data_IF_946360451293
#
_entry.id   IF_946360451293
#
_cell.length_a   1.000
_cell.length_b   1.000
_cell.length_c   1.000
_cell.angle_alpha   90.00
_cell.angle_beta   90.00
_cell.angle_gamma   90.00
#
_symmetry.space_group_name_H-M   'P 1'
#
loop_
_entity.id
_entity.type
_entity.pdbx_description
1 polymer ?
#
# COMPACT_ATOMS: atom_id res chain seq x y z
N UNK A 1 30.69 28.77 -34.82
CA UNK A 1 29.97 28.31 -33.62
C UNK A 1 29.98 26.39 -34.51
N UNK A 2 30.74 25.41 -33.78
CA UNK A 2 30.63 24.33 -34.71
C UNK A 2 29.24 23.40 -34.72
N UNK A 3 29.31 22.58 -36.10
CA UNK A 3 27.76 22.57 -35.61
C UNK A 3 27.48 21.25 -35.22
N UNK A 4 28.34 20.59 -34.24
CA UNK A 4 28.09 19.95 -33.01
C UNK A 4 27.26 20.73 -31.95
N UNK A 5 27.46 22.20 -31.50
CA UNK A 5 26.73 23.02 -30.24
C UNK A 5 25.41 23.73 -31.17
N UNK A 6 25.63 23.83 -31.98
CA UNK A 6 23.85 23.84 -32.91
C UNK A 6 23.13 23.10 -32.87
N UNK A 7 23.57 21.93 -33.00
CA UNK A 7 22.82 20.46 -33.08
C UNK A 7 22.11 20.34 -31.36
N UNK A 8 22.87 20.50 -30.66
CA UNK A 8 23.13 19.96 -28.81
C UNK A 8 22.07 21.47 -28.46
N UNK A 9 21.97 21.96 -28.64
CA UNK A 9 21.14 23.87 -28.41
C UNK A 9 19.84 23.42 -29.50
N UNK A 10 19.61 22.97 -30.08
CA UNK A 10 18.46 22.50 -30.85
C UNK A 10 17.92 21.65 -30.21
N UNK A 11 18.30 20.23 -29.59
CA UNK A 11 18.11 19.61 -29.33
C UNK A 11 17.47 19.28 -27.70
N UNK A 12 18.41 20.39 -26.98
CA UNK A 12 18.18 20.86 -25.65
C UNK A 12 16.89 21.74 -25.66
N UNK A 13 16.60 22.59 -26.66
CA UNK A 13 15.66 23.36 -26.93
C UNK A 13 14.48 22.56 -26.99
N UNK A 14 14.50 21.67 -27.80
CA UNK A 14 13.01 20.70 -28.04
C UNK A 14 12.78 20.12 -26.98
N UNK A 15 13.71 19.61 -26.61
CA UNK A 15 13.68 18.64 -25.50
C UNK A 15 12.77 19.83 -24.05
N UNK A 16 13.19 20.46 -23.91
CA UNK A 16 13.03 21.78 -23.15
C UNK A 16 11.11 22.17 -23.47
N UNK A 17 10.84 22.44 -24.51
CA UNK A 17 9.38 22.66 -25.21
C UNK A 17 8.40 21.41 -24.88
N UNK A 18 9.03 19.97 -25.31
CA UNK A 18 8.72 19.00 -25.18
C UNK A 18 7.75 18.49 -23.91
N UNK A 19 8.91 19.09 -22.88
CA UNK A 19 9.01 19.03 -21.20
C UNK A 19 7.72 19.98 -21.08
N UNK A 20 8.06 21.04 -21.18
CA UNK A 20 7.24 22.37 -21.05
C UNK A 20 5.62 22.27 -21.69
N UNK A 21 5.33 21.16 -22.72
CA UNK A 21 4.39 20.74 -22.74
C UNK A 21 3.40 19.82 -22.23
N UNK A 22 4.55 18.50 -21.68
CA UNK A 22 4.10 17.92 -20.92
C UNK A 22 3.33 18.14 -19.66
N UNK A 23 4.28 19.09 -18.94
CA UNK A 23 4.23 19.80 -17.35
C UNK A 23 3.01 20.22 -17.53
N UNK A 24 2.21 20.87 -18.78
CA UNK A 24 0.89 21.60 -19.14
C UNK A 24 0.16 20.68 -19.24
N UNK A 25 0.13 19.27 -18.96
CA UNK A 25 -1.41 18.26 -19.37
C UNK A 25 -2.12 18.50 -18.26
N UNK A 26 -3.41 19.00 -18.46
CA UNK A 26 -4.12 18.94 -17.57
C UNK A 26 -4.84 17.79 -16.89
N UNK A 27 -5.25 17.68 -15.37
CA UNK A 27 -5.59 16.44 -14.92
C UNK A 27 -7.04 15.81 -15.27
N UNK A 28 -7.77 16.82 -16.26
CA UNK A 28 -8.64 16.29 -16.73
C UNK A 28 -8.45 15.85 -18.03
N UNK A 29 -7.44 14.68 -18.50
CA UNK A 29 -6.95 14.33 -19.58
C UNK A 29 -6.81 12.96 -18.97
N UNK A 30 -6.28 12.99 -17.47
CA UNK A 30 -6.25 11.46 -17.40
C UNK A 30 -7.56 10.94 -16.25
N UNK A 31 -8.09 12.04 -16.14
CA UNK A 31 -10.17 11.52 -15.68
C UNK A 31 -11.08 11.49 -16.56
N UNK A 32 -11.68 10.81 -16.86
CA UNK A 32 -13.04 10.69 -17.80
C UNK A 32 -14.59 10.75 -16.28
N UNK A 33 -14.62 12.05 -16.70
CA UNK A 33 -16.32 12.05 -16.21
C UNK A 33 -17.01 11.22 -16.72
N UNK A 34 -16.96 11.11 -17.78
CA UNK A 34 -18.17 10.39 -18.49
C UNK A 34 -18.73 9.08 -17.71
N UNK A 35 -16.87 8.04 -16.99
CA UNK A 35 -17.46 7.22 -16.03
C UNK A 35 -18.21 7.22 -14.64
N UNK A 36 -18.05 8.66 -14.31
CA UNK A 36 -19.05 8.94 -13.05
C UNK A 36 -20.34 8.26 -13.84
N UNK A 37 -20.99 7.80 -13.01
CA UNK A 37 -21.11 7.31 -11.77
C UNK A 37 -20.84 6.36 -11.06
N UNK A 38 -19.39 5.55 -11.95
CA UNK A 38 -18.39 5.07 -10.85
C UNK A 38 -17.32 5.41 -10.46
N UNK A 39 -17.76 6.84 -9.94
CA UNK A 39 -16.50 7.54 -9.08
C UNK A 39 -16.79 6.68 -7.64
N UNK A 40 -15.20 6.58 -7.10
CA UNK A 40 -14.95 5.73 -6.13
C UNK A 40 -15.44 6.57 -4.91
N UNK A 41 -16.44 6.43 -4.24
CA UNK A 41 -16.79 7.79 -3.28
C UNK A 41 -16.84 9.13 -3.51
N UNK A 42 -16.28 9.88 -2.85
CA UNK A 42 -16.29 11.18 -3.50
C UNK A 42 -15.93 11.46 -4.51
N UNK A 43 -16.99 12.51 -5.25
CA UNK A 43 -17.25 12.72 -6.35
C UNK A 43 -16.35 13.89 -7.05
N UNK A 44 -14.46 13.96 -7.20
CA UNK A 44 -13.96 15.30 -7.74
C UNK A 44 -13.93 15.71 -9.09
N UNK A 45 -14.54 15.70 -9.69
CA UNK A 45 -14.71 15.66 -10.90
C UNK A 45 -14.69 17.06 -11.52
N UNK A 46 -15.36 18.31 -10.35
CA UNK A 46 -15.84 19.40 -10.42
C UNK A 46 -14.47 19.90 -10.04
N UNK A 47 -13.90 19.56 -8.85
CA UNK A 47 -12.72 19.79 -8.95
C UNK A 47 -11.69 20.03 -9.61
N UNK A 48 -11.36 19.04 -10.42
CA UNK A 48 -10.32 18.78 -11.44
C UNK A 48 -10.86 19.66 -12.44
N UNK A 49 -12.69 20.13 -13.07
CA UNK A 49 -12.82 21.02 -13.75
C UNK A 49 -12.14 22.43 -13.60
N UNK A 50 -12.12 22.70 -12.46
CA UNK A 50 -12.18 24.09 -12.11
C UNK A 50 -10.76 23.88 -11.06
N UNK A 51 -10.40 23.34 -11.63
CA UNK A 51 -8.54 22.90 -11.57
C UNK A 51 -7.78 23.66 -10.25
N UNK A 52 -8.71 22.73 -9.53
CA UNK A 52 -8.29 22.98 -7.62
C UNK A 52 -7.45 21.89 -7.64
N UNK A 53 -7.23 20.52 -8.73
CA UNK A 53 -6.31 19.72 -8.51
C UNK A 53 -5.60 19.69 -10.06
N UNK A 54 -4.52 19.91 -9.54
CA UNK A 54 -3.16 20.06 -10.71
C UNK A 54 -2.36 19.33 -10.69
N UNK A 55 -1.48 18.82 -11.72
CA UNK A 55 -0.15 18.41 -11.55
C UNK A 55 0.75 19.06 -10.87
N UNK A 56 1.95 18.84 -10.24
CA UNK A 56 2.81 19.31 -9.74
C UNK A 56 3.99 18.54 -10.24
N UNK A 57 5.06 19.28 -10.05
CA UNK A 57 6.21 18.94 -10.09
C UNK A 57 7.32 19.61 -9.27
N UNK A 58 7.55 19.34 -8.22
CA UNK A 58 8.40 19.85 -7.25
C UNK A 58 9.70 19.22 -6.99
N UNK A 59 9.60 18.17 -7.83
CA UNK A 59 11.23 17.32 -7.69
C UNK A 59 11.75 16.58 -9.47
N UNK A 60 12.87 16.46 -9.77
CA UNK A 60 12.62 15.23 -11.15
C UNK A 60 12.06 14.19 -10.68
N UNK A 61 12.11 13.61 -9.80
CA UNK A 61 11.48 12.37 -9.71
C UNK A 61 10.04 12.55 -10.00
N UNK A 62 8.94 13.64 -9.47
CA UNK A 62 8.24 13.88 -9.56
C UNK A 62 7.82 14.43 -10.81
N UNK A 63 8.52 14.64 -11.51
CA UNK A 63 8.88 15.18 -13.39
C UNK A 63 8.52 13.71 -13.79
N UNK A 64 9.31 12.59 -13.39
CA UNK A 64 10.05 11.59 -14.22
C UNK A 64 8.67 10.61 -14.18
N UNK A 65 8.29 10.59 -13.31
CA UNK A 65 6.96 9.70 -12.59
C UNK A 65 5.64 10.29 -13.50
N UNK A 66 5.69 11.43 -13.53
CA UNK A 66 4.30 12.17 -14.57
C UNK A 66 4.47 12.03 -15.64
N UNK A 67 5.78 12.32 -16.34
CA UNK A 67 5.94 11.97 -18.06
C UNK A 67 5.90 10.68 -18.02
N UNK A 68 6.60 9.73 -17.65
CA UNK A 68 6.37 8.32 -17.83
C UNK A 68 5.24 7.21 -17.06
N UNK A 69 4.17 8.05 -16.58
CA UNK A 69 3.33 7.42 -15.62
C UNK A 69 3.62 5.85 -15.52
N UNK A 70 4.70 6.31 -14.61
CA UNK A 70 5.37 4.63 -14.00
C UNK A 70 4.04 4.12 -13.27
N UNK A 71 3.74 3.28 -13.24
CA UNK A 71 2.49 2.49 -12.86
C UNK A 71 1.09 3.41 -12.51
N UNK A 72 1.00 3.94 -13.54
CA UNK A 72 0.08 5.23 -13.26
C UNK A 72 -0.24 6.13 -12.55
N UNK A 73 0.54 6.62 -11.56
CA UNK A 73 0.92 7.61 -10.49
C UNK A 73 1.92 8.45 -11.04
N UNK A 74 0.74 9.18 -10.70
CA UNK A 74 1.18 11.14 -10.93
C UNK A 74 0.95 11.63 -9.09
N UNK A 75 2.12 12.86 -9.21
CA UNK A 75 1.92 13.77 -8.20
C UNK A 75 0.95 15.04 -8.55
N UNK A 76 0.63 15.61 -7.81
CA UNK A 76 0.01 16.93 -7.80
C UNK A 76 -0.11 18.14 -6.54
N UNK A 77 -1.06 18.54 -6.69
CA UNK A 77 -1.88 19.60 -5.74
C UNK A 77 -3.03 19.48 -5.87
N UNK A 78 -3.87 19.47 -4.59
CA UNK A 78 -5.41 19.64 -4.19
C UNK A 78 -5.80 20.77 -3.26
N UNK A 79 -5.87 21.88 -3.98
CA UNK A 79 -6.23 23.08 -2.93
C UNK A 79 -4.75 24.10 -2.25
N UNK A 80 -3.69 23.44 -3.20
CA UNK A 80 -2.18 23.59 -2.51
C UNK A 80 -1.74 22.64 -1.82
N UNK A 81 -2.43 21.48 -1.42
CA UNK A 81 -1.91 19.91 -0.45
C UNK A 81 -1.26 19.65 -1.81
N UNK A 82 -0.28 18.93 -1.43
CA UNK A 82 0.26 17.68 -2.48
C UNK A 82 -0.50 16.54 -1.94
N UNK A 83 -0.75 16.09 -3.32
CA UNK A 83 -1.36 14.70 -3.35
C UNK A 83 -0.61 13.83 -4.20
N UNK A 84 -1.26 12.55 -4.15
CA UNK A 84 -1.05 11.52 -5.65
C UNK A 84 -2.59 11.20 -6.14
N UNK A 85 -2.12 10.92 -7.61
CA UNK A 85 -3.26 10.96 -8.31
C UNK A 85 -2.85 9.26 -8.62
N UNK A 86 -3.54 8.33 -8.64
CA UNK A 86 -3.29 7.26 -9.13
C UNK A 86 -4.50 6.95 -10.10
N UNK A 87 -4.10 6.57 -11.26
CA UNK A 87 -5.20 6.52 -12.24
C UNK A 87 -5.34 4.10 -11.86
N UNK A 88 -6.38 4.09 -11.79
CA UNK A 88 -6.88 2.92 -11.14
C UNK A 88 -7.18 2.17 -12.48
N UNK A 89 -6.99 1.05 -13.24
CA UNK A 89 -7.26 0.13 -14.07
C UNK A 89 -6.45 0.60 -15.47
N UNK A 90 -6.71 -0.08 -16.67
CA UNK A 90 -6.26 0.18 -17.74
C UNK A 90 -7.50 0.02 -18.82
N UNK A 91 -7.42 0.58 -20.28
CA UNK A 91 -8.43 1.05 -20.69
C UNK A 91 -9.21 -0.52 -21.13
N UNK A 92 -8.31 -1.47 -21.40
CA UNK A 92 -8.60 -2.45 -22.05
C UNK A 92 -9.82 -3.07 -20.96
N UNK A 93 -9.46 -2.89 -19.39
CA UNK A 93 -10.52 -4.00 -18.32
C UNK A 93 -11.75 -2.77 -17.79
N UNK A 94 -11.38 -1.69 -18.04
CA UNK A 94 -12.67 -0.83 -18.39
C UNK A 94 -13.84 -1.41 -19.46
N UNK A 95 -13.12 -1.24 -20.34
CA UNK A 95 -14.07 -1.96 -22.06
C UNK A 95 -14.63 -3.12 -21.32
N UNK A 96 -14.41 -4.03 -20.54
CA UNK A 96 -14.44 -5.20 -20.02
C UNK A 96 -15.89 -4.97 -19.21
N UNK A 97 -15.64 -4.36 -17.72
CA UNK A 97 -16.63 -3.67 -17.05
C UNK A 97 -17.70 -2.88 -17.96
N UNK A 98 -17.97 -2.16 -18.46
CA UNK A 98 -18.66 -1.51 -19.33
C UNK A 98 -20.12 -3.08 -20.10
N UNK A 99 -19.45 -3.63 -20.56
CA UNK A 99 -20.18 -4.92 -20.78
C UNK A 99 -21.22 -5.49 -20.35
N UNK A 100 -20.95 -5.67 -18.84
CA UNK A 100 -21.52 -6.12 -17.90
C UNK A 100 -23.47 -5.39 -17.19
N UNK A 101 -24.22 -6.00 -17.48
CA UNK A 101 -25.59 -5.75 -17.76
C UNK A 101 -26.40 -5.42 -16.56
N UNK A 102 -25.84 -6.17 -15.51
CA UNK A 102 -26.95 -6.20 -14.40
C UNK A 102 -25.64 -7.21 -12.97
N UNK A 103 -25.39 -5.95 -12.25
CA UNK A 103 -24.72 -6.90 -10.86
C UNK A 103 -25.67 -7.06 -9.85
N UNK A 104 -25.09 -8.27 -8.93
CA UNK A 104 -25.88 -8.79 -7.95
C UNK A 104 -25.12 -8.84 -6.74
N UNK A 105 -25.58 -8.57 -5.89
CA UNK A 105 -24.69 -9.01 -4.38
C UNK A 105 -24.24 -10.57 -4.55
N UNK A 106 -24.66 -11.61 -5.15
CA UNK A 106 -23.99 -12.86 -5.55
C UNK A 106 -22.49 -12.94 -6.32
N UNK A 107 -22.90 -12.08 -7.38
CA UNK A 107 -22.35 -11.78 -8.24
C UNK A 107 -20.57 -11.02 -7.26
N UNK A 108 -20.93 -9.74 -6.73
CA UNK A 108 -19.51 -9.24 -5.87
C UNK A 108 -19.31 -10.34 -4.79
N UNK A 109 -20.31 -11.23 -4.07
CA UNK A 109 -19.71 -12.15 -3.43
C UNK A 109 -18.49 -13.06 -3.33
N UNK A 110 -18.97 -13.31 -5.00
CA UNK A 110 -18.08 -14.80 -5.28
C UNK A 110 -16.99 -13.74 -6.18
N UNK A 111 -16.86 -13.01 -6.84
CA UNK A 111 -15.39 -11.92 -6.96
C UNK A 111 -14.60 -12.26 -6.23
N UNK A 112 -15.03 -11.98 -4.90
CA UNK A 112 -14.39 -11.87 -3.57
C UNK A 112 -13.70 -13.21 -2.96
N UNK A 113 -14.83 -14.27 -3.53
CA UNK A 113 -14.28 -15.88 -3.09
C UNK A 113 -13.73 -16.76 -3.69
N UNK A 114 -13.38 -15.96 -5.17
CA UNK A 114 -12.89 -16.75 -6.31
C UNK A 114 -11.30 -16.19 -6.63
N UNK A 115 -10.21 -17.54 -6.30
CA UNK A 115 -8.96 -16.89 -6.14
C UNK A 115 -8.47 -16.69 -7.92
N UNK A 116 -7.90 -15.60 -8.05
CA UNK A 116 -7.55 -15.56 -9.84
C UNK A 116 -7.72 -14.07 -10.01
N UNK A 117 -8.92 -13.35 -9.84
CA UNK A 117 -9.00 -12.03 -10.85
C UNK A 117 -9.20 -10.48 -10.08
N UNK A 118 -9.35 -10.56 -8.25
CA UNK A 118 -9.07 -9.59 -7.24
C UNK A 118 -8.30 -9.83 -6.78
N UNK A 119 -7.36 -8.86 -6.61
CA UNK A 119 -6.97 -8.22 -5.33
C UNK A 119 -6.83 -8.67 -3.97
N UNK A 120 -8.38 -7.99 -3.92
CA UNK A 120 -9.20 -8.22 -2.38
C UNK A 120 -9.67 -9.87 -2.33
N UNK A 121 -9.44 -10.47 -1.28
CA UNK A 121 -10.05 -12.11 -0.75
C UNK A 121 -10.58 -11.89 0.38
N UNK A 122 -11.75 -12.73 0.13
CA UNK A 122 -12.19 -12.97 2.00
C UNK A 122 -12.30 -14.52 2.03
N UNK A 123 -11.56 -14.47 3.89
CA UNK A 123 -11.69 -16.06 3.80
C UNK A 123 -13.23 -17.30 3.71
N UNK A 124 -14.32 -16.68 4.14
CA UNK A 124 -15.58 -16.73 3.90
C UNK A 124 -16.31 -15.97 3.28
N UNK A 125 -17.22 -16.49 3.11
CA UNK A 125 -18.80 -15.83 2.20
C UNK A 125 -19.23 -14.48 3.90
N UNK A 126 -19.26 -15.14 4.95
CA UNK A 126 -19.58 -14.45 6.03
C UNK A 126 -19.23 -12.87 5.72
N UNK A 127 -17.21 -12.82 5.90
CA UNK A 127 -16.33 -11.65 5.57
C UNK A 127 -17.19 -11.07 4.60
N UNK A 128 -17.25 -11.71 3.60
CA UNK A 128 -17.48 -10.96 2.28
C UNK A 128 -19.11 -10.15 2.58
N UNK A 129 -19.99 -10.95 2.94
CA UNK A 129 -21.53 -10.25 3.37
C UNK A 129 -21.13 -9.23 4.08
N UNK A 130 -20.41 -9.37 5.31
CA UNK A 130 -19.86 -8.10 6.51
C UNK A 130 -19.34 -6.68 5.95
N UNK A 131 -18.26 -7.10 4.61
CA UNK A 131 -17.30 -6.21 4.14
C UNK A 131 -18.44 -5.87 3.38
N UNK A 132 -19.14 -6.45 2.18
CA UNK A 132 -20.49 -5.46 1.36
C UNK A 132 -21.31 -4.69 1.98
N UNK A 133 -21.76 -4.83 3.15
CA UNK A 133 -22.68 -4.29 3.96
C UNK A 133 -21.93 -2.66 4.54
N UNK A 134 -20.94 -3.32 4.80
CA UNK A 134 -20.22 -1.97 5.50
C UNK A 134 -20.01 -0.91 4.35
N UNK A 135 -19.21 -1.47 2.99
CA UNK A 135 -18.82 -0.90 1.77
C UNK A 135 -20.19 -0.06 1.28
N UNK A 136 -21.53 -0.68 1.40
CA UNK A 136 -22.28 0.18 0.63
C UNK A 136 -22.95 1.04 1.65
N UNK A 137 -22.55 1.69 2.63
CA UNK A 137 -22.82 3.01 3.35
C UNK A 137 -22.42 4.31 2.95
N UNK A 138 -21.32 3.73 1.89
CA UNK A 138 -20.17 4.86 0.86
C UNK A 138 -20.66 4.69 -0.57
N UNK A 139 -21.27 3.25 -1.15
CA UNK A 139 -21.05 3.13 -2.55
C UNK A 139 -22.39 1.92 -3.04
N UNK A 140 -22.92 2.19 -4.14
CA UNK A 140 -23.96 1.55 -4.60
C UNK A 140 -22.99 0.06 -4.96
N UNK A 141 -23.83 -0.65 -5.28
CA UNK A 141 -23.36 -2.17 -5.52
C UNK A 141 -22.54 -1.96 -7.02
N UNK A 142 -22.79 -1.23 -7.97
CA UNK A 142 -22.27 -1.41 -9.21
C UNK A 142 -20.55 -0.48 -9.14
N UNK A 143 -20.77 0.70 -8.04
CA UNK A 143 -19.25 0.66 -7.90
C UNK A 143 -18.69 -0.15 -6.96
N UNK A 144 -19.42 -0.67 -6.34
CA UNK A 144 -18.11 -1.92 -5.43
C UNK A 144 -17.41 -2.64 -6.28
N UNK A 145 -18.64 -3.37 -7.25
CA UNK A 145 -18.20 -4.33 -8.34
C UNK A 145 -17.17 -3.93 -9.09
N UNK A 146 -17.24 -2.74 -9.70
CA UNK A 146 -16.39 -2.19 -10.74
C UNK A 146 -15.27 -1.56 -9.98
N UNK A 147 -15.14 -1.01 -8.92
CA UNK A 147 -13.82 -1.28 -7.95
C UNK A 147 -13.63 -2.57 -7.78
N UNK A 148 -13.80 -3.47 -7.44
CA UNK A 148 -13.42 -5.15 -7.21
C UNK A 148 -13.06 -5.47 -8.22
N UNK A 149 -12.81 -5.01 -9.38
CA UNK A 149 -12.39 -5.33 -10.69
C UNK A 149 -11.60 -4.57 -11.51
N UNK A 150 -10.97 -3.61 -11.03
CA UNK A 150 -10.33 -2.58 -11.77
C UNK A 150 -9.15 -2.70 -10.13
N UNK A 151 -9.67 -1.94 -9.56
CA UNK A 151 -8.21 -2.10 -7.87
C UNK A 151 -9.12 -2.00 -6.97
N UNK A 152 -9.30 -2.99 -5.19
CA UNK A 152 -10.02 -2.29 -4.30
C UNK A 152 -9.37 -1.45 -3.75
N UNK A 153 -8.29 -1.00 -3.80
CA UNK A 153 -7.66 -0.04 -2.39
C UNK A 153 -9.00 1.07 -1.79
N UNK A 154 -9.87 1.76 -3.25
CA UNK A 154 -10.57 2.78 -2.28
C UNK A 154 -11.44 2.31 -1.41
N UNK A 155 -11.77 0.99 -1.50
CA UNK A 155 -12.59 0.28 -0.81
C UNK A 155 -11.68 -0.03 0.25
N UNK A 156 -10.66 -0.03 0.52
CA UNK A 156 -9.83 -0.88 1.93
C UNK A 156 -9.63 0.49 2.70
N UNK A 157 -9.23 2.07 1.77
CA UNK A 157 -9.16 3.19 2.39
C UNK A 157 -10.49 3.74 3.05
N UNK A 158 -11.32 3.31 2.58
CA UNK A 158 -12.48 3.38 3.37
C UNK A 158 -13.19 3.00 4.48
N UNK A 159 -12.54 1.38 4.51
CA UNK A 159 -12.87 0.66 6.01
C UNK A 159 -12.45 1.23 6.61
N UNK A 160 -10.59 1.82 6.49
CA UNK A 160 -9.82 2.13 7.22
C UNK A 160 -9.84 3.45 7.48
N UNK A 161 -10.64 4.39 7.24
CA UNK A 161 -10.80 5.86 7.23
C UNK A 161 -10.75 5.94 8.36
N UNK A 162 -11.79 5.02 9.62
CA UNK A 162 -11.63 5.39 10.73
C UNK A 162 -10.77 4.77 11.58
N UNK A 163 -9.94 5.16 12.63
CA UNK A 163 -9.37 5.21 13.25
C UNK A 163 -7.79 4.79 13.66
N UNK A 164 -7.27 5.92 12.82
CA UNK A 164 -5.97 6.59 12.87
C UNK A 164 -5.17 5.24 12.60
N UNK A 165 -5.13 4.77 11.22
CA UNK A 165 -4.63 3.69 10.76
C UNK A 165 -3.27 4.41 9.47
N UNK A 166 -2.36 3.27 9.87
CA UNK A 166 -0.97 4.13 8.94
C UNK A 166 -1.35 3.86 7.34
N UNK A 167 -2.40 4.38 7.33
CA UNK A 167 -2.85 4.65 5.60
C UNK A 167 -2.78 5.91 4.71
N UNK A 168 -3.54 6.25 3.81
CA UNK A 168 -3.02 7.77 3.03
C UNK A 168 -4.70 7.91 3.24
N UNK A 169 -5.16 9.01 3.43
CA UNK A 169 -6.47 9.64 3.09
C UNK A 169 -6.97 9.98 1.71
N UNK A 170 -8.12 8.97 1.56
CA UNK A 170 -8.89 9.33 0.27
C UNK A 170 -9.30 10.49 0.70
N UNK A 171 -9.21 11.24 -0.44
CA UNK A 171 -9.96 12.53 -0.95
C UNK A 171 -11.41 12.63 -1.98
N UNK A 172 -11.01 11.47 -2.79
CA UNK A 172 -11.88 10.78 -3.61
C UNK A 172 -11.89 10.60 -5.05
N UNK A 173 -12.66 10.78 -5.75
CA UNK A 173 -12.00 9.93 -7.48
C UNK A 173 -12.51 11.36 -8.12
N UNK A 174 -12.20 11.15 -9.98
CA UNK A 174 -12.90 11.82 -11.05
C UNK A 174 -13.00 10.37 -11.87
N UNK A 175 -13.60 9.49 -12.80
CA UNK A 175 -13.71 8.42 -13.18
C UNK A 175 -12.99 7.53 -12.68
N UNK A 176 -11.69 6.84 -12.85
CA UNK A 176 -11.10 6.25 -12.48
C UNK A 176 -9.56 6.29 -11.71
N UNK A 177 -9.67 8.00 -11.50
CA UNK A 177 -8.71 8.55 -10.92
C UNK A 177 -9.13 8.81 -9.72
N UNK A 178 -8.21 8.03 -8.92
CA UNK A 178 -8.32 9.09 -7.44
C UNK A 178 -7.42 9.52 -7.48
N UNK A 179 -7.25 10.51 -5.61
CA UNK A 179 -6.75 11.68 -5.27
C UNK A 179 -6.74 11.13 -3.64
N UNK A 180 -5.01 11.38 -3.43
CA UNK A 180 -4.50 10.36 -1.91
C UNK A 180 -3.77 11.16 -1.65
N UNK A 181 -3.94 10.98 -0.10
CA UNK A 181 -2.33 11.68 0.62
C UNK A 181 -1.32 11.39 0.44
N UNK A 182 -0.88 12.81 -0.14
CA UNK A 182 0.95 12.27 -0.22
C UNK A 182 1.63 12.25 0.86
N UNK A 183 2.04 10.75 1.20
CA UNK A 183 2.87 10.58 2.52
C UNK A 183 4.20 10.02 2.16
N UNK A 184 4.75 10.84 1.39
CA UNK A 184 6.57 10.62 1.61
C UNK A 184 7.36 10.16 0.23
N UNK A 185 8.32 9.94 0.83
CA UNK A 185 9.11 8.74 0.08
C UNK A 185 8.90 7.74 0.26
N UNK A 186 9.29 6.39 -0.68
CA UNK A 186 9.23 5.27 -0.12
C UNK A 186 10.40 4.87 0.92
N UNK A 187 9.82 3.70 1.56
CA UNK A 187 10.80 3.13 2.47
C UNK A 187 12.11 2.31 2.28
N UNK A 188 12.72 2.55 0.83
CA UNK A 188 14.02 2.30 0.34
C UNK A 188 14.92 3.51 0.54
N UNK A 189 14.39 4.73 0.63
CA UNK A 189 15.18 5.78 0.60
C UNK A 189 15.56 6.03 1.70
N UNK A 190 15.09 5.58 2.88
CA UNK A 190 15.82 5.33 4.44
C UNK A 190 16.86 4.47 4.86
N UNK A 191 17.04 3.58 3.45
CA UNK A 191 18.18 2.22 3.76
C UNK A 191 19.24 3.15 4.19
N UNK A 192 19.68 4.24 4.08
CA UNK A 192 21.10 4.77 4.47
C UNK A 192 20.79 6.19 5.52
N UNK A 193 19.39 5.80 5.89
CA UNK A 193 19.44 6.97 7.35
C UNK A 193 20.21 6.36 8.63
N UNK A 194 20.11 7.22 9.84
CA UNK A 194 20.56 6.98 10.67
C UNK A 194 20.07 6.14 11.55
N UNK A 195 20.54 5.13 12.28
CA UNK A 195 20.01 3.53 12.66
C UNK A 195 19.33 4.16 13.25
N UNK A 196 19.17 4.98 14.51
CA UNK A 196 17.70 5.09 15.35
C UNK A 196 16.72 5.64 14.55
N UNK A 197 16.96 6.38 13.41
CA UNK A 197 15.59 6.53 12.61
C UNK A 197 14.60 5.15 11.99
N UNK A 198 15.92 4.13 11.39
CA UNK A 198 15.49 2.71 10.88
C UNK A 198 15.01 2.06 11.94
N UNK A 199 15.44 2.43 12.90
CA UNK A 199 14.84 1.77 14.03
C UNK A 199 13.45 2.07 14.62
N UNK A 200 13.29 3.06 14.99
CA UNK A 200 11.56 4.31 14.60
C UNK A 200 10.56 3.71 13.59
N UNK A 201 11.26 3.40 12.46
CA UNK A 201 10.63 3.15 10.83
C UNK A 201 10.16 1.35 11.63
N UNK A 202 10.90 0.66 12.22
CA UNK A 202 11.23 -0.71 12.38
C UNK A 202 9.80 -0.86 13.46
N UNK A 203 9.72 0.03 14.28
CA UNK A 203 8.57 -0.26 15.29
C UNK A 203 7.44 -0.03 14.75
N UNK A 204 7.27 1.09 14.27
CA UNK A 204 6.24 1.36 13.40
C UNK A 204 5.45 0.28 12.52
N UNK A 205 6.45 -0.22 12.07
CA UNK A 205 6.00 -1.35 11.30
C UNK A 205 5.35 -3.03 11.52
N UNK A 206 6.01 -2.82 12.90
CA UNK A 206 5.71 -3.76 13.83
C UNK A 206 4.05 -3.66 14.51
N UNK A 207 3.87 -2.16 14.80
CA UNK A 207 2.77 -1.82 15.58
C UNK A 207 1.84 -1.86 14.23
N UNK A 208 1.97 -1.25 12.79
CA UNK A 208 1.14 -1.69 12.04
C UNK A 208 0.68 -2.90 11.62
N UNK A 209 1.56 -4.04 11.59
CA UNK A 209 1.42 -5.17 11.25
C UNK A 209 0.48 -6.22 12.84
N UNK A 210 1.12 -5.30 13.69
CA UNK A 210 0.02 -6.21 15.08
C UNK A 210 -1.31 -5.25 15.04
N UNK A 211 -1.61 -4.17 14.34
CA UNK A 211 -2.79 -3.19 14.32
C UNK A 211 -3.64 -3.80 12.96
N UNK A 212 -3.08 -3.81 11.92
CA UNK A 212 -3.92 -4.53 10.85
C UNK A 212 -4.50 -6.26 10.76
N UNK A 213 -3.90 -6.96 11.71
CA UNK A 213 -4.36 -8.28 12.40
C UNK A 213 -5.15 -7.95 13.61
N UNK A 214 -5.12 -6.88 14.34
CA UNK A 214 -6.16 -7.18 15.83
C UNK A 214 -7.04 -5.70 16.09
N UNK A 215 -6.39 -4.13 15.06
CA UNK A 215 -7.26 -3.34 15.77
C UNK A 215 -8.68 -3.44 15.36
N UNK A 216 -9.06 -3.72 13.76
CA UNK A 216 -10.75 -3.52 13.06
C UNK A 216 -11.54 -4.16 14.11
N UNK A 217 -12.88 -3.82 14.29
CA UNK A 217 -13.63 -4.58 15.02
C UNK A 217 -14.53 -5.72 14.34
N UNK A 218 -14.62 -5.87 13.05
CA UNK A 218 -15.13 -6.92 12.92
C UNK A 218 -13.66 -7.80 11.86
N UNK A 219 -13.01 -6.95 11.15
CA UNK A 219 -12.13 -8.42 10.32
C UNK A 219 -10.80 -8.38 10.84
N UNK A 220 -10.03 -9.12 10.50
CA UNK A 220 -8.42 -9.00 10.31
C UNK A 220 -8.15 -8.74 8.57
N UNK A 221 -7.31 -8.06 8.60
CA UNK A 221 -6.67 -7.40 7.23
C UNK A 221 -5.33 -8.31 6.94
N UNK A 222 -5.58 -8.89 6.45
CA UNK A 222 -4.08 -9.41 5.98
C UNK A 222 -3.04 -8.81 4.60
N UNK A 223 -2.21 -8.15 4.85
CA UNK A 223 -1.50 -7.45 3.96
C UNK A 223 -0.53 -8.36 2.93
N UNK A 224 -1.15 -8.74 1.82
CA UNK A 224 0.16 -10.00 0.75
C UNK A 224 1.06 -9.44 0.12
N UNK A 225 1.22 -7.97 0.21
CA UNK A 225 2.29 -7.15 -0.75
C UNK A 225 3.05 -6.15 -0.07
N UNK A 226 3.69 -6.78 0.83
CA UNK A 226 4.77 -6.00 1.48
C UNK A 226 6.07 -5.76 1.00
N UNK A 227 6.39 -4.45 0.66
CA UNK A 227 7.64 -4.23 0.41
C UNK A 227 8.14 -3.04 0.64
N UNK A 228 9.17 -2.53 0.44
CA UNK A 228 9.45 -1.14 0.90
C UNK A 228 9.08 0.26 -0.24
N UNK A 229 8.54 -0.40 -1.02
CA UNK A 229 7.82 0.71 -2.40
C UNK A 229 6.44 1.04 -2.13
N UNK A 230 5.64 -0.22 -1.53
CA UNK A 230 4.44 0.12 -0.66
C UNK A 230 4.45 0.23 0.14
N UNK A 231 5.07 0.96 1.43
CA UNK A 231 5.26 1.72 2.62
C UNK A 231 6.00 3.18 1.80
N UNK A 232 5.03 4.09 2.43
CA UNK A 232 5.75 5.37 2.28
C UNK A 232 6.17 6.18 3.82
N UNK A 233 7.09 7.58 3.75
CA UNK A 233 7.39 7.86 4.91
C UNK A 233 7.75 9.17 4.99
N UNK A 234 6.32 10.13 5.78
CA UNK A 234 6.57 11.39 5.30
C UNK A 234 7.73 12.35 6.20
N UNK A 235 7.77 13.72 5.91
CA UNK A 235 8.88 14.52 6.53
C UNK A 235 8.82 14.21 7.77
N UNK A 236 7.90 13.97 8.70
CA UNK A 236 8.02 13.76 10.24
C UNK A 236 8.06 12.55 10.58
N UNK A 237 8.52 11.51 9.91
CA UNK A 237 8.58 10.29 10.21
C UNK A 237 7.64 9.15 10.46
N UNK A 238 6.18 9.63 10.44
CA UNK A 238 5.18 9.05 9.85
C UNK A 238 5.18 7.98 8.94
N UNK A 239 5.07 6.82 9.26
CA UNK A 239 5.10 5.54 8.01
C UNK A 239 3.78 5.43 7.57
N UNK A 240 3.44 4.79 6.02
CA UNK A 240 2.20 4.94 5.65
C UNK A 240 2.38 3.55 4.65
N UNK A 241 1.48 2.58 4.64
CA UNK A 241 1.15 1.50 3.59
C UNK A 241 0.17 2.19 2.50
N UNK A 242 1.26 2.52 1.38
CA UNK A 242 0.30 3.35 0.41
C UNK A 242 -0.05 2.64 -1.25
N UNK A 243 -0.56 0.55 -0.91
CA UNK A 243 -0.66 -0.38 -1.63
C UNK A 243 -1.79 -1.28 -0.96
N UNK A 244 -3.17 -0.54 -0.82
CA UNK A 244 -4.14 -1.51 -0.62
C UNK A 244 -4.65 -2.82 -1.16
N UNK A 245 -4.10 -2.63 -2.25
CA UNK A 245 -5.19 -3.39 -3.36
C UNK A 245 -4.88 -4.90 -3.02
N UNK A 246 -3.81 -5.84 -2.67
CA UNK A 246 -3.78 -7.30 -2.22
C UNK A 246 -3.80 -7.51 -0.78
N UNK A 247 -5.39 -7.39 -0.69
CA UNK A 247 -5.47 -7.80 1.04
C UNK A 247 -6.08 -9.47 1.15
N UNK A 248 -5.98 -9.70 2.03
CA UNK A 248 -6.99 -10.87 2.51
C UNK A 248 -7.79 -10.51 3.78
N UNK A 249 -9.07 -10.59 3.59
CA UNK A 249 -10.00 -10.50 4.91
C UNK A 249 -10.71 -11.30 5.58
N UNK A 250 -10.27 -11.76 7.05
CA UNK A 250 -10.83 -12.85 7.94
C UNK A 250 -11.87 -11.88 8.78
N UNK A 251 -13.23 -12.78 8.96
CA UNK A 251 -13.72 -12.49 10.16
C UNK A 251 -13.09 -12.35 11.26
N UNK A 252 -13.30 -11.41 12.59
CA UNK A 252 -12.68 -11.23 13.55
C UNK A 252 -14.30 -12.09 14.81
N UNK A 253 -13.73 -13.59 14.92
CA UNK A 253 -14.28 -14.30 16.13
C UNK A 253 -14.55 -14.00 17.12
N UNK A 254 -15.13 -14.16 18.14
CA UNK A 254 -15.03 -14.52 19.40
C UNK A 254 -13.92 -15.32 20.22
N UNK A 255 -13.93 -16.46 19.48
CA UNK A 255 -13.15 -17.81 19.91
C UNK A 255 -11.44 -17.62 18.97
N UNK A 256 -10.59 -16.57 19.96
CA UNK A 256 -9.27 -16.77 19.10
C UNK A 256 -8.74 -18.41 19.61
N UNK A 257 -8.95 -19.65 19.56
CA UNK A 257 -7.97 -20.61 19.95
C UNK A 257 -6.88 -21.04 18.88
N UNK A 258 -6.87 -21.05 17.73
CA UNK A 258 -6.51 -21.65 16.52
C UNK A 258 -5.74 -20.81 16.11
N UNK A 259 -4.14 -20.53 16.19
CA UNK A 259 -3.54 -19.72 15.33
C UNK A 259 -2.73 -20.11 14.42
N UNK A 260 -3.10 -19.31 12.82
CA UNK A 260 -2.47 -20.15 11.31
C UNK A 260 -0.55 -19.24 11.97
N UNK A 261 0.78 -19.86 11.93
CA UNK A 261 2.05 -19.84 11.68
C UNK A 261 2.44 -19.84 10.49
N UNK A 262 2.63 -18.61 10.14
CA UNK A 262 3.15 -18.62 8.77
C UNK A 262 4.56 -19.20 7.98
N UNK A 263 4.67 -20.31 6.89
CA UNK A 263 6.12 -20.67 6.58
C UNK A 263 6.58 -20.04 5.35
N UNK A 264 7.83 -20.07 5.30
CA UNK A 264 8.32 -19.46 3.90
C UNK A 264 9.02 -21.35 3.36
N UNK A 265 8.71 -21.35 2.01
CA UNK A 265 8.59 -22.63 1.24
C UNK A 265 9.67 -22.66 0.27
N UNK A 266 10.26 -21.31 0.02
CA UNK A 266 11.53 -21.18 -0.60
C UNK A 266 12.66 -19.79 -0.44
N UNK A 267 13.47 -20.67 -0.41
CA UNK A 267 15.01 -19.16 0.52
C UNK A 267 14.83 -18.28 -0.76
N UNK A 268 14.56 -18.20 -1.92
CA UNK A 268 14.57 -17.26 -3.29
C UNK A 268 12.74 -16.15 -3.17
N UNK A 269 12.00 -16.67 -2.95
CA UNK A 269 10.07 -16.35 -2.90
C UNK A 269 9.86 -16.16 -1.79
N UNK A 270 9.16 -14.93 -1.13
CA UNK A 270 8.26 -15.00 -0.33
C UNK A 270 7.02 -15.49 -0.82
N UNK A 271 6.30 -16.71 -0.50
CA UNK A 271 5.26 -16.90 -1.32
C UNK A 271 4.31 -17.04 -0.17
N UNK A 272 3.05 -16.89 0.05
CA UNK A 272 2.29 -17.09 0.91
C UNK A 272 0.53 -18.16 0.53
N UNK A 273 0.36 -18.69 1.18
CA UNK A 273 -0.67 -19.84 0.71
C UNK A 273 -2.04 -19.10 1.39
N UNK A 274 -2.92 -18.46 0.52
CA UNK A 274 -4.47 -17.75 1.09
C UNK A 274 -4.77 -18.89 1.73
N UNK A 275 -5.31 -20.04 1.00
CA UNK A 275 -5.88 -21.28 2.33
C UNK A 275 -5.40 -21.20 3.79
N UNK A 276 -4.17 -21.18 3.94
CA UNK A 276 -3.53 -21.46 5.20
C UNK A 276 -3.55 -20.22 5.76
N UNK A 277 -3.39 -18.67 5.33
CA UNK A 277 -4.00 -17.63 6.00
C UNK A 277 -5.07 -17.59 6.42
N UNK A 278 -6.11 -18.41 5.50
CA UNK A 278 -7.59 -18.56 6.51
C UNK A 278 -7.91 -19.53 7.51
N UNK A 279 -7.11 -20.75 7.20
CA UNK A 279 -7.24 -21.69 8.09
C UNK A 279 -7.53 -21.48 9.66
N UNK A 280 -6.94 -20.48 10.07
CA UNK A 280 -6.71 -20.13 11.87
C UNK A 280 -7.52 -18.99 12.08
N UNK A 281 -7.85 -19.04 13.06
CA UNK A 281 -8.91 -18.07 13.85
C UNK A 281 -8.36 -17.03 13.72
N UNK A 282 -6.98 -16.77 13.89
CA UNK A 282 -5.70 -15.59 13.41
C UNK A 282 -4.92 -16.32 12.61
N UNK A 283 -3.87 -15.24 11.61
CA UNK A 283 -2.87 -15.63 11.03
C UNK A 283 -1.53 -14.24 11.35
N UNK A 284 -0.82 -15.12 11.60
CA UNK A 284 0.46 -14.22 11.78
C UNK A 284 1.25 -13.53 10.81
N UNK A 285 0.67 -13.54 9.80
CA UNK A 285 0.90 -13.53 8.24
C UNK A 285 1.57 -11.99 8.22
N UNK A 286 0.80 -10.73 8.95
CA UNK A 286 1.62 -9.42 8.92
C UNK A 286 2.61 -9.44 9.55
N UNK A 287 2.92 -9.63 10.91
CA UNK A 287 4.54 -9.52 11.46
C UNK A 287 5.38 -10.69 10.96
N UNK A 288 5.01 -11.78 10.39
CA UNK A 288 6.00 -12.72 9.62
C UNK A 288 6.23 -11.89 8.23
N UNK A 289 5.81 -11.65 7.97
CA UNK A 289 5.54 -10.73 6.21
C UNK A 289 7.11 -9.55 6.67
N UNK A 290 6.37 -8.68 7.83
CA UNK A 290 7.51 -7.64 8.21
C UNK A 290 8.54 -8.08 8.47
N UNK A 291 8.68 -9.18 9.71
CA UNK A 291 10.16 -9.23 9.99
C UNK A 291 10.77 -10.26 8.36
N UNK A 292 10.21 -10.72 7.93
CA UNK A 292 11.35 -11.44 6.99
C UNK A 292 11.71 -10.63 5.84
N UNK A 293 10.59 -9.62 5.06
CA UNK A 293 10.69 -8.90 4.05
C UNK A 293 11.36 -7.58 4.41
N UNK A 294 11.06 -7.36 5.75
CA UNK A 294 11.51 -5.35 5.89
C UNK A 294 12.84 -5.65 7.17
N UNK A 295 12.44 -6.78 8.23
CA UNK A 295 13.71 -6.63 9.12
C UNK A 295 14.92 -7.21 9.15
N UNK A 296 14.71 -8.56 8.98
CA UNK A 296 15.56 -9.76 8.54
C UNK A 296 16.27 -9.05 8.28
N UNK A 297 17.79 -9.72 8.10
CA UNK A 297 18.98 -9.42 7.44
C UNK A 297 18.84 -9.94 5.71
N UNK A 298 18.06 -11.35 5.52
CA UNK A 298 17.62 -12.24 4.60
C UNK A 298 16.36 -11.51 4.20
N UNK A 299 16.00 -10.27 4.33
CA UNK A 299 15.31 -9.12 3.48
C UNK A 299 15.78 -9.38 1.81
N UNK A 300 15.00 -9.76 1.13
CA UNK A 300 15.03 -9.67 -0.07
C UNK A 300 15.53 -8.94 -1.16
N UNK A 301 15.29 -7.41 -0.88
CA UNK A 301 15.14 -6.08 -1.32
C UNK A 301 16.56 -6.06 -1.88
N UNK A 302 17.23 -5.80 -3.13
CA UNK A 302 18.68 -5.22 -3.42
C UNK A 302 18.75 -3.79 -3.20
N UNK A 303 17.78 -2.92 -3.13
CA UNK A 303 17.76 -1.41 -2.21
C UNK A 303 17.98 -1.09 -1.13
N UNK A 304 17.61 -2.41 -0.46
CA UNK A 304 17.29 -2.46 1.61
C UNK A 304 18.26 -3.54 1.85
N UNK A 305 19.40 -3.76 1.32
CA UNK A 305 20.30 -5.08 1.67
C UNK A 305 20.00 -5.29 3.59
N UNK A 306 20.52 -6.60 3.87
CA UNK A 306 20.30 -6.84 5.10
C UNK A 306 19.09 -6.79 6.14
N UNK A 307 18.10 -5.62 5.39
CA UNK A 307 16.82 -5.10 6.13
C UNK A 307 17.05 -4.19 6.66
N UNK A 308 16.39 -3.39 7.11
CA UNK A 308 15.90 -2.17 7.62
C UNK A 308 17.14 -2.02 8.65
N UNK A 309 17.09 -2.66 9.61
CA UNK A 309 17.55 -3.14 10.84
C UNK A 309 19.82 -3.20 10.77
N UNK A 310 20.02 -3.03 9.45
CA UNK A 310 21.48 -3.40 9.29
C UNK A 310 22.34 -2.56 10.23
N UNK A 311 23.60 -3.15 10.21
CA UNK A 311 24.75 -2.45 10.44
C UNK A 311 24.29 -1.13 12.02
N UNK A 312 23.70 -1.82 12.70
CA UNK A 312 23.22 -1.57 14.12
C UNK A 312 25.43 -0.62 14.47
N UNK A 313 24.93 0.29 15.51
CA UNK A 313 26.01 0.96 16.42
C UNK A 313 26.37 0.29 17.46
N UNK A 314 27.47 0.06 17.51
CA UNK A 314 28.50 -0.64 18.43
C UNK A 314 28.00 -0.81 19.85
N UNK A 315 26.95 0.42 20.46
CA UNK A 315 26.91 -0.09 21.79
C UNK A 315 25.14 -0.73 21.67
N UNK A 316 24.52 -0.60 20.80
CA UNK A 316 23.60 -1.33 20.51
C UNK A 316 23.66 -3.02 20.13
N UNK A 317 24.58 -3.31 19.64
CA UNK A 317 25.23 -5.00 19.80
C UNK A 317 25.72 -5.07 21.15
N UNK A 318 26.06 -4.44 21.78
CA UNK A 318 26.53 -4.56 23.37
C UNK A 318 25.45 -4.98 24.31
N UNK A 319 24.90 -3.89 24.07
CA UNK A 319 23.43 -3.71 24.81
C UNK A 319 21.91 -4.55 24.20
N UNK A 320 21.89 -4.57 23.06
CA UNK A 320 20.19 -5.01 22.77
C UNK A 320 20.75 -6.06 21.84
N UNK A 321 20.93 -7.08 22.00
CA UNK A 321 21.84 -8.32 20.95
C UNK A 321 20.78 -9.09 20.60
N UNK A 322 19.79 -9.08 21.75
CA UNK A 322 18.40 -9.61 21.86
C UNK A 322 17.56 -9.63 20.79
N UNK A 323 17.42 -8.48 20.47
CA UNK A 323 16.69 -7.56 19.24
C UNK A 323 17.33 -7.99 17.88
N UNK A 324 18.46 -8.67 17.46
CA UNK A 324 18.48 -8.61 16.12
C UNK A 324 18.33 -10.41 16.40
N UNK A 325 18.66 -11.19 17.28
CA UNK A 325 17.98 -12.98 17.68
C UNK A 325 16.86 -12.72 17.37
N UNK A 326 15.41 -11.60 18.20
CA UNK A 326 14.56 -12.09 18.11
C UNK A 326 14.09 -11.77 16.71
N UNK A 327 14.46 -10.89 16.08
CA UNK A 327 14.48 -10.57 14.69
C UNK A 327 14.23 -11.89 14.06
N UNK A 328 15.05 -12.68 13.31
CA UNK A 328 15.72 -14.04 13.02
C UNK A 328 14.35 -14.98 13.54
N UNK A 329 14.41 -14.73 15.13
CA UNK A 329 13.59 -15.98 15.71
C UNK A 329 12.00 -15.63 15.07
N UNK A 330 11.53 -14.01 14.89
CA UNK A 330 10.07 -13.80 14.15
C UNK A 330 9.98 -14.38 12.83
N UNK A 331 11.34 -15.01 11.77
CA UNK A 331 11.08 -15.32 10.79
C UNK A 331 11.56 -16.85 10.61
N UNK A 332 12.40 -17.75 11.72
CA UNK A 332 12.45 -18.86 12.25
C UNK A 332 11.52 -19.50 13.60
N UNK A 333 10.58 -19.20 13.56
CA UNK A 333 10.37 -19.69 14.89
C UNK A 333 10.53 -21.34 15.16
N UNK A 334 11.32 -21.68 15.59
CA UNK A 334 12.07 -22.47 15.98
C UNK A 334 11.07 -23.38 17.21
N UNK A 335 10.89 -22.89 17.77
CA UNK A 335 9.92 -22.90 19.40
C UNK A 335 9.13 -22.91 19.81
N UNK A 336 7.67 -22.34 19.04
CA UNK A 336 6.55 -22.28 18.76
C UNK A 336 5.69 -21.24 19.55
N UNK A 337 6.85 -20.44 19.82
CA UNK A 337 6.72 -19.10 20.51
C UNK A 337 5.78 -17.93 19.81
N UNK A 338 4.77 -17.69 19.84
CA UNK A 338 3.76 -17.03 19.20
C UNK A 338 4.07 -15.73 18.39
N UNK A 339 4.72 -15.64 17.05
CA UNK A 339 5.34 -14.17 16.83
C UNK A 339 4.58 -13.18 17.21
N UNK A 340 3.33 -12.96 17.81
CA UNK A 340 2.73 -12.07 18.31
C UNK A 340 3.38 -11.46 19.53
N UNK A 341 4.13 -12.73 20.66
CA UNK A 341 4.73 -12.20 21.65
C UNK A 341 6.42 -11.89 21.22
N UNK A 342 6.71 -12.43 20.16
CA UNK A 342 7.85 -11.84 19.84
C UNK A 342 7.70 -10.43 19.08
N UNK A 343 7.15 -10.05 18.51
CA UNK A 343 6.24 -8.84 17.96
C UNK A 343 6.72 -7.83 19.50
N UNK A 344 5.95 -8.23 20.28
CA UNK A 344 5.35 -7.32 21.05
C UNK A 344 7.02 -7.01 21.93
N UNK A 345 7.63 -8.18 22.02
CA UNK A 345 9.06 -8.01 22.93
C UNK A 345 10.28 -7.22 22.16
N UNK A 346 10.27 -7.19 20.79
CA UNK A 346 11.03 -6.50 19.58
C UNK A 346 10.48 -4.81 19.84
N UNK A 347 9.39 -4.94 19.43
CA UNK A 347 8.50 -3.49 19.81
C UNK A 347 9.10 -2.72 21.41
N UNK A 348 9.10 -3.46 22.40
CA UNK A 348 9.71 -3.15 23.69
C UNK A 348 10.96 -2.63 23.91
N UNK A 349 12.26 -3.83 22.90
CA UNK A 349 12.90 -3.32 22.86
C UNK A 349 13.59 -2.02 21.82
N UNK A 350 12.99 -2.15 20.96
CA UNK A 350 13.20 -0.66 20.21
C UNK A 350 12.37 0.06 20.22
N UNK A 351 11.68 0.19 21.47
CA UNK A 351 11.55 1.96 22.60
C UNK A 351 12.48 2.17 23.12
N UNK A 352 13.26 1.23 23.80
CA UNK A 352 14.19 1.62 24.68
C UNK A 352 15.45 2.29 23.71
N UNK A 353 15.94 1.72 22.78
CA UNK A 353 17.35 2.12 21.79
C UNK A 353 16.37 3.54 21.40
N UNK A 354 15.60 4.02 21.13
CA UNK A 354 15.22 5.31 20.50
C UNK A 354 14.78 6.17 21.81
N UNK A 355 14.75 5.54 22.83
CA UNK A 355 15.49 6.72 23.85
C UNK A 355 16.41 7.29 24.60
#
# INVERSE_FOLDING_TARGET
MNNCGLVFLIASTIAGIYIGILTQRPVSTLCDSRKCPFCYGTDLCRDVEDERISLRYRSFSDLFYNLFSVKNVYFGEYDGVRVVLKKLGHQDELDRIERTTAVSEDIVLRSMDSAGVNSLKTCDREVGVSFLTNARRRFDLEQIWTILQVNPEPLMLHILENGSWPVPHLYGACGFVIAEQYCGLSLDHFESSPWHERAFLALQLLEAAVAFTHKHNDFRVYLTDISPDNIAVDDDFNLYFIDLENVILKQKLADNKTVHYSEYFAEEDFVYDEAQVCRGSVSDHNVYAVCRLLLSRRAPWPMMANGLLHSPPPWVTANHDELFRLVEECVDSKEKLSRFYIAERLMELLKQVNQ
#
